data_IF_749658002990
#
_entry.id   IF_749658002990
#
_cell.length_a   1.000
_cell.length_b   1.000
_cell.length_c   1.000
_cell.angle_alpha   90.00
_cell.angle_beta   90.00
_cell.angle_gamma   90.00
#
_symmetry.space_group_name_H-M   'P 1'
#
loop_
_entity.id
_entity.type
_entity.pdbx_description
1 polymer ?
#
# COMPACT_ATOMS: atom_id res chain seq x y z
N UNK A 1 -26.14 -2.81 1.86
CA UNK A 1 -25.32 -2.32 3.50
C UNK A 1 -25.13 -3.62 4.45
N UNK A 2 -26.43 -4.97 4.05
CA UNK A 2 -26.24 -5.84 4.75
C UNK A 2 -24.89 -6.73 4.64
N UNK A 3 -24.33 -7.65 3.55
CA UNK A 3 -23.02 -7.45 3.35
C UNK A 3 -21.61 -7.24 4.38
N UNK A 4 -21.62 -6.18 5.07
CA UNK A 4 -20.44 -5.69 5.58
C UNK A 4 -21.04 -5.86 6.77
N UNK A 5 -22.41 -5.81 7.44
CA UNK A 5 -23.14 -6.14 8.77
C UNK A 5 -22.32 -7.11 9.39
N UNK A 6 -22.63 -7.42 10.81
CA UNK A 6 -22.00 -8.78 11.36
C UNK A 6 -22.72 -9.96 10.80
N UNK A 7 -22.01 -11.08 10.77
CA UNK A 7 -22.51 -12.32 9.78
C UNK A 7 -22.29 -12.29 8.10
N UNK A 8 -22.44 -10.95 7.43
CA UNK A 8 -22.14 -10.75 6.14
C UNK A 8 -21.34 -11.07 5.39
N UNK A 9 -20.66 -11.30 4.47
CA UNK A 9 -19.78 -11.98 3.38
C UNK A 9 -18.30 -11.61 3.88
N UNK A 10 -18.93 -9.97 3.83
CA UNK A 10 -17.13 -9.36 4.50
C UNK A 10 -17.38 -8.40 5.77
N UNK A 11 -17.80 -9.05 6.42
CA UNK A 11 -17.24 -8.98 7.80
C UNK A 11 -16.22 -8.60 7.73
N UNK A 12 -15.78 -8.22 9.12
CA UNK A 12 -14.11 -7.65 9.76
C UNK A 12 -14.05 -9.21 10.15
N UNK A 13 -14.79 -10.19 11.07
CA UNK A 13 -13.88 -11.54 10.79
C UNK A 13 -13.76 -12.04 9.84
N UNK A 14 -14.97 -12.43 8.92
CA UNK A 14 -14.73 -13.24 7.81
C UNK A 14 -13.22 -12.43 6.80
N UNK A 15 -13.15 -10.80 7.18
CA UNK A 15 -11.70 -10.92 6.42
C UNK A 15 -10.60 -10.88 6.99
N UNK A 16 -10.58 -11.05 8.46
CA UNK A 16 -9.47 -11.29 9.26
C UNK A 16 -9.09 -12.66 9.27
N UNK A 17 -9.79 -13.71 9.33
CA UNK A 17 -9.77 -14.86 8.98
C UNK A 17 -9.48 -15.41 7.31
N UNK A 18 -10.27 -15.12 6.29
CA UNK A 18 -9.32 -15.04 5.12
C UNK A 18 -11.62 -15.89 3.92
N UNK A 19 -11.82 -16.12 4.40
CA UNK A 19 -13.33 -16.88 4.43
C UNK A 19 -13.86 -15.70 3.22
N UNK A 20 -13.14 -15.13 2.59
CA UNK A 20 -14.20 -13.73 1.87
C UNK A 20 -13.32 -14.50 0.27
N UNK A 21 -13.87 -14.45 -0.57
CA UNK A 21 -13.66 -14.32 -1.90
C UNK A 21 -12.57 -13.79 -2.28
N UNK A 22 -11.95 -13.94 -2.99
CA UNK A 22 -10.07 -12.95 -3.40
C UNK A 22 -9.34 -13.99 -3.98
N UNK A 23 -8.53 -13.13 -4.60
CA UNK A 23 -6.84 -14.01 -4.87
C UNK A 23 -6.00 -14.57 -3.81
N UNK A 24 -5.65 -15.72 -4.29
CA UNK A 24 -4.50 -16.61 -3.35
C UNK A 24 -3.27 -15.72 -3.20
N UNK A 25 -3.92 -15.60 -1.11
CA UNK A 25 -2.53 -15.26 -0.23
C UNK A 25 -3.12 -13.75 0.04
N UNK A 26 -4.10 -13.36 -0.59
CA UNK A 26 -4.71 -11.62 -0.10
C UNK A 26 -5.48 -11.70 0.98
N UNK A 27 -6.38 -12.89 1.17
CA UNK A 27 -7.75 -12.64 1.85
C UNK A 27 -7.52 -12.59 3.32
N UNK A 28 -6.17 -13.33 4.33
CA UNK A 28 -6.54 -13.38 5.45
C UNK A 28 -5.41 -12.51 5.92
N UNK A 29 -5.94 -11.48 6.37
CA UNK A 29 -5.02 -10.37 7.18
C UNK A 29 -4.25 -10.80 7.91
N UNK A 30 -4.58 -11.77 8.96
CA UNK A 30 -3.74 -12.36 9.60
C UNK A 30 -2.55 -13.43 9.39
N UNK A 31 -2.82 -13.87 8.15
CA UNK A 31 -1.33 -14.33 7.72
C UNK A 31 -0.40 -13.21 6.75
N UNK A 32 -1.44 -12.05 6.79
CA UNK A 32 -0.19 -11.32 5.98
C UNK A 32 0.41 -10.81 6.96
N UNK A 33 -0.54 -10.12 8.04
CA UNK A 33 0.41 -9.34 9.15
C UNK A 33 1.43 -10.40 9.76
N UNK A 34 1.94 -12.00 9.91
CA UNK A 34 2.80 -12.79 10.02
C UNK A 34 3.50 -12.65 9.34
N UNK A 35 3.43 -12.56 7.72
CA UNK A 35 3.94 -11.95 6.78
C UNK A 35 4.71 -10.94 7.31
N UNK A 36 4.33 -9.83 7.55
CA UNK A 36 4.74 -8.60 7.92
C UNK A 36 5.80 -8.72 9.20
N UNK A 37 5.65 -9.15 10.08
CA UNK A 37 6.25 -9.84 11.26
C UNK A 37 7.85 -10.32 11.22
N UNK A 38 7.65 -11.40 10.13
CA UNK A 38 8.98 -12.07 9.30
C UNK A 38 9.67 -10.96 8.62
N UNK A 39 8.95 -10.12 7.71
CA UNK A 39 9.87 -9.18 6.54
C UNK A 39 10.36 -8.12 7.77
N UNK A 40 9.90 -7.75 8.81
CA UNK A 40 10.62 -6.56 9.66
C UNK A 40 11.16 -6.95 10.27
N UNK A 41 11.23 -8.72 11.05
CA UNK A 41 12.50 -9.17 11.45
C UNK A 41 13.74 -9.83 11.17
N UNK A 42 13.75 -9.98 9.58
CA UNK A 42 14.62 -10.31 8.79
C UNK A 42 15.41 -8.53 7.93
N UNK A 43 14.77 -7.70 8.31
CA UNK A 43 15.17 -6.56 7.88
C UNK A 43 15.00 -6.22 6.59
N UNK A 44 14.36 -6.99 5.84
CA UNK A 44 13.92 -6.60 4.25
C UNK A 44 12.71 -6.07 4.04
N UNK A 45 11.67 -5.97 4.81
CA UNK A 45 10.47 -5.26 4.88
C UNK A 45 10.55 -3.50 5.81
N UNK A 46 10.52 -2.74 4.87
CA UNK A 46 10.57 -1.36 5.53
C UNK A 46 9.39 -0.97 6.42
N UNK A 47 9.19 -1.26 8.12
CA UNK A 47 8.46 -0.22 8.58
C UNK A 47 7.69 0.68 8.49
N UNK A 48 8.34 1.46 8.02
CA UNK A 48 8.10 3.12 7.92
C UNK A 48 7.26 3.31 6.59
N UNK A 49 7.63 2.66 5.33
CA UNK A 49 6.79 2.13 4.05
C UNK A 49 5.39 2.07 5.03
N UNK A 50 5.11 0.74 5.52
CA UNK A 50 4.22 -0.07 6.10
C UNK A 50 3.22 0.64 6.29
N UNK A 51 3.90 1.60 7.52
CA UNK A 51 2.96 2.51 8.40
C UNK A 51 2.63 4.03 8.01
N UNK A 52 3.26 4.39 6.54
CA UNK A 52 3.01 5.46 6.03
C UNK A 52 2.21 5.05 5.15
N UNK A 53 1.97 3.98 4.56
CA UNK A 53 1.21 3.51 3.58
C UNK A 53 -0.54 3.38 4.04
N UNK A 54 -0.53 2.70 5.63
CA UNK A 54 -1.36 2.34 6.47
C UNK A 54 -2.27 4.02 6.87
N UNK A 55 -1.22 5.01 6.70
CA UNK A 55 -1.92 6.74 7.15
C UNK A 55 -2.51 6.48 6.17
N UNK A 56 -1.84 6.58 4.64
CA UNK A 56 -2.21 7.61 3.38
C UNK A 56 -3.70 6.42 2.96
N UNK A 57 -3.82 5.23 3.70
CA UNK A 57 -4.89 5.14 3.29
C UNK A 57 -6.34 5.25 4.07
N UNK A 58 -5.59 5.53 5.73
CA UNK A 58 -6.58 5.57 6.42
C UNK A 58 -7.05 7.26 6.11
N UNK A 59 -6.29 8.19 6.36
CA UNK A 59 -6.69 9.41 5.92
C UNK A 59 -7.40 9.64 4.35
N UNK A 60 -7.21 8.70 3.45
CA UNK A 60 -8.24 8.87 2.06
C UNK A 60 -9.26 8.45 2.43
N UNK A 61 -9.16 6.98 3.18
CA UNK A 61 -10.76 6.36 3.51
C UNK A 61 -11.63 7.24 4.40
N UNK A 62 -11.14 8.24 5.33
CA UNK A 62 -11.61 8.98 6.38
C UNK A 62 -12.12 10.44 5.10
N UNK A 63 -11.16 10.94 4.20
CA UNK A 63 -11.91 11.93 3.24
C UNK A 63 -13.48 11.40 2.61
N UNK A 64 -13.49 10.39 2.28
CA UNK A 64 -14.31 9.93 1.17
C UNK A 64 -15.28 9.12 2.15
N UNK A 65 -14.95 8.74 3.32
CA UNK A 65 -16.45 8.48 4.27
C UNK A 65 -16.93 10.37 4.84
N UNK A 66 -16.70 10.93 4.70
CA UNK A 66 -16.89 12.61 5.16
C UNK A 66 -17.10 12.91 3.71
N UNK A 67 -17.10 12.90 2.54
CA UNK A 67 -18.05 13.12 1.28
C UNK A 67 -19.06 12.35 0.82
N UNK A 68 -19.14 11.18 1.09
CA UNK A 68 -20.39 10.30 0.81
C UNK A 68 -20.80 10.29 -0.23
N UNK A 69 -19.97 10.78 -1.36
CA UNK A 69 -20.71 11.10 -2.71
C UNK A 69 -21.38 10.09 -3.59
N UNK A 70 -20.43 8.43 -2.91
CA UNK A 70 -20.72 7.14 -3.62
C UNK A 70 -20.87 5.90 -2.74
N UNK A 71 -21.22 5.10 -2.93
CA UNK A 71 -21.68 4.00 -1.89
C UNK A 71 -20.17 3.53 -1.63
N UNK A 72 -19.44 3.17 -2.48
CA UNK A 72 -18.12 2.97 -1.89
C UNK A 72 -17.28 3.80 -1.13
N UNK A 73 -17.30 5.23 -1.22
CA UNK A 73 -17.25 6.21 0.03
C UNK A 73 -17.99 6.14 1.17
N UNK A 74 -19.07 5.21 1.43
CA UNK A 74 -19.61 5.17 2.71
C UNK A 74 -19.00 3.52 3.54
N UNK A 75 -18.26 3.24 2.61
CA UNK A 75 -17.72 2.28 3.84
C UNK A 75 -16.49 2.46 4.60
N UNK A 76 -16.93 1.97 5.90
CA UNK A 76 -15.34 2.50 6.81
C UNK A 76 -14.34 2.59 6.45
N UNK A 77 -13.55 3.14 6.62
CA UNK A 77 -12.53 3.56 6.65
C UNK A 77 -11.49 2.18 6.81
N UNK A 78 -11.47 1.53 8.02
CA UNK A 78 -11.27 0.61 8.38
C UNK A 78 -11.10 -1.06 7.95
N UNK A 79 -12.64 -0.88 7.63
CA UNK A 79 -13.11 -2.53 6.07
C UNK A 79 -12.40 -2.07 4.47
N UNK A 80 -12.08 -0.71 4.13
CA UNK A 80 -11.85 -0.29 2.93
C UNK A 80 -9.93 -0.85 3.21
N UNK A 81 -9.19 -0.76 4.16
CA UNK A 81 -8.06 -1.30 4.43
C UNK A 81 -7.76 -2.86 4.57
N UNK A 82 -8.91 -3.58 5.25
CA UNK A 82 -8.85 -4.91 5.40
C UNK A 82 -9.68 -5.61 3.99
N UNK A 83 -10.00 -5.51 3.32
CA UNK A 83 -11.04 -5.72 2.51
C UNK A 83 -10.42 -5.59 1.30
N UNK A 84 -9.80 -7.18 0.27
CA UNK A 84 -8.76 -7.20 -1.19
C UNK A 84 -7.68 -7.00 -0.55
N UNK A 85 -6.62 -6.41 -1.66
CA UNK A 85 -5.53 -6.66 -2.44
C UNK A 85 -4.25 -5.42 -0.89
N UNK A 86 -4.86 -4.60 -0.18
CA UNK A 86 -4.71 -3.67 0.41
C UNK A 86 -3.17 -3.75 1.14
N UNK A 87 -4.07 -4.44 2.01
CA UNK A 87 -3.10 -4.99 2.91
C UNK A 87 -1.58 -5.71 2.67
N UNK A 88 -2.02 -6.79 1.69
CA UNK A 88 -1.08 -7.29 0.98
C UNK A 88 0.00 -6.47 0.03
N UNK A 89 -0.50 -5.53 -0.50
CA UNK A 89 0.14 -4.60 -1.52
C UNK A 89 1.28 -3.86 -0.96
N UNK A 90 0.64 -3.07 0.68
CA UNK A 90 1.10 -2.75 1.55
C UNK A 90 2.76 -3.45 2.52
N UNK A 91 2.45 -5.06 2.38
CA UNK A 91 3.59 -5.31 3.08
C UNK A 91 4.20 -6.19 2.07
N UNK A 92 3.98 -6.89 1.00
CA UNK A 92 4.77 -7.74 0.14
C UNK A 92 5.10 -6.66 -1.19
N UNK A 93 4.28 -5.40 -1.45
CA UNK A 93 4.90 -5.03 -3.00
C UNK A 93 4.94 -3.70 -2.27
N UNK A 94 4.96 -2.77 -1.80
CA UNK A 94 5.47 -1.13 -1.45
C UNK A 94 6.70 -1.24 -0.75
N UNK A 95 7.07 -2.58 0.29
CA UNK A 95 8.21 -2.92 0.95
C UNK A 95 9.42 -3.37 0.20
N UNK A 96 9.26 -3.76 -1.63
CA UNK A 96 10.22 -4.14 -2.01
C UNK A 96 11.51 -3.42 -1.79
N UNK A 97 12.50 -3.97 -1.35
CA UNK A 97 13.99 -3.23 -1.45
C UNK A 97 14.60 -2.59 -2.44
N UNK A 98 14.60 -2.75 -4.21
CA UNK A 98 14.76 -2.96 -5.21
C UNK A 98 13.34 -1.36 -6.06
N UNK A 99 12.47 -1.36 -5.51
CA UNK A 99 11.67 -0.09 -6.06
C UNK A 99 11.02 0.95 -5.78
N UNK A 100 11.24 0.27 -3.95
CA UNK A 100 10.77 1.27 -2.93
C UNK A 100 11.93 2.50 -2.83
N UNK A 101 11.58 3.51 -1.90
CA UNK A 101 12.64 4.65 -2.15
C UNK A 101 13.44 4.30 -1.05
N UNK A 102 14.97 4.68 -1.00
CA UNK A 102 16.10 4.69 -0.44
C UNK A 102 16.46 5.53 0.86
N UNK A 103 15.77 6.93 0.76
CA UNK A 103 15.88 7.95 2.02
C UNK A 103 14.96 8.01 2.53
N UNK A 104 15.25 7.99 4.04
CA UNK A 104 14.17 8.16 5.20
C UNK A 104 12.95 8.50 4.92
N UNK A 105 13.19 9.89 4.64
CA UNK A 105 11.95 10.91 4.26
C UNK A 105 11.38 10.61 2.97
N UNK A 106 11.61 9.83 1.78
CA UNK A 106 11.29 9.39 0.61
C UNK A 106 10.72 8.23 1.17
N UNK A 107 10.73 7.18 1.77
CA UNK A 107 9.91 5.65 2.60
C UNK A 107 8.77 6.51 2.61
N UNK A 108 8.26 7.64 4.01
CA UNK A 108 7.44 8.19 4.38
C UNK A 108 6.28 8.65 3.51
N UNK A 109 7.15 9.61 2.66
CA UNK A 109 6.67 10.19 1.35
C UNK A 109 5.90 9.20 0.24
N UNK A 110 6.43 8.31 0.09
CA UNK A 110 6.34 7.15 -1.02
C UNK A 110 5.19 6.22 0.07
N UNK A 111 5.31 5.71 1.16
CA UNK A 111 4.18 4.90 1.32
C UNK A 111 3.12 5.98 1.91
N UNK A 112 2.86 7.30 2.20
CA UNK A 112 1.25 7.62 2.64
C UNK A 112 0.95 8.29 1.01
N UNK A 113 1.94 8.18 0.07
CA UNK A 113 1.07 8.83 -1.20
C UNK A 113 0.55 7.30 -1.81
N UNK A 114 1.15 6.33 -1.91
CA UNK A 114 0.95 4.96 -2.26
C UNK A 114 -0.47 4.45 -1.72
N UNK A 115 -0.81 4.75 -0.49
CA UNK A 115 -1.71 4.24 0.33
C UNK A 115 -2.82 5.23 -0.12
N UNK A 116 -2.77 6.59 -0.02
CA UNK A 116 -4.05 7.40 -0.87
C UNK A 116 -4.01 7.22 -1.96
N UNK A 117 -3.23 6.75 -3.03
CA UNK A 117 -3.51 6.48 -4.42
C UNK A 117 -4.50 5.06 -4.59
N UNK A 118 -4.15 4.24 -3.51
CA UNK A 118 -4.56 3.04 -3.41
C UNK A 118 -6.14 3.14 -3.46
N UNK A 119 -6.46 3.44 -2.44
CA UNK A 119 -7.93 3.99 -2.21
C UNK A 119 -8.70 4.59 -2.81
N UNK A 120 -8.19 6.04 -3.39
CA UNK A 120 -8.59 6.83 -4.38
C UNK A 120 -8.88 6.11 -5.45
N UNK A 121 -8.40 5.09 -6.44
CA UNK A 121 -8.25 4.19 -7.56
C UNK A 121 -9.18 3.32 -7.36
N UNK A 122 -9.33 2.92 -6.37
CA UNK A 122 -10.52 1.67 -6.14
C UNK A 122 -11.51 2.28 -5.82
N UNK A 123 -12.22 3.51 -5.34
CA UNK A 123 -13.38 3.94 -4.93
C UNK A 123 -13.20 4.70 -6.32
N UNK A 124 -13.02 5.18 -7.42
CA UNK A 124 -13.50 5.82 -8.57
C UNK A 124 -13.22 4.97 -9.87
N UNK A 125 -12.68 3.65 -9.78
CA UNK A 125 -12.81 2.61 -10.90
C UNK A 125 -13.24 1.69 -9.83
N UNK A 126 -14.52 1.14 -9.75
CA UNK A 126 -15.70 -0.11 -9.06
C UNK A 126 -14.68 -1.34 -10.12
N UNK A 127 -14.70 -1.53 -11.62
CA UNK A 127 -14.44 -2.25 -12.06
C UNK A 127 -12.65 -2.97 -12.06
N UNK A 128 -12.18 -2.37 -11.41
CA UNK A 128 -10.86 -2.45 -11.02
C UNK A 128 -10.30 -2.96 -9.07
N UNK A 129 -10.71 -3.74 -8.74
CA UNK A 129 -11.16 -3.88 -7.09
C UNK A 129 -9.18 -3.96 -7.12
N UNK A 130 -8.47 -3.58 -7.49
CA UNK A 130 -6.72 -4.34 -7.21
C UNK A 130 -6.20 -2.62 -7.48
N UNK A 131 -6.92 -1.63 -7.20
CA UNK A 131 -6.18 0.01 -7.41
C UNK A 131 -4.88 -0.01 -7.03
N UNK A 132 -4.01 -1.10 -5.68
CA UNK A 132 -2.90 -1.02 -5.10
C UNK A 132 -1.94 -0.99 -6.08
N UNK A 133 -2.22 -2.69 -6.85
CA UNK A 133 -1.14 -2.53 -7.53
C UNK A 133 -0.57 -1.45 -8.72
N UNK A 134 -1.42 -0.70 -9.03
CA UNK A 134 -1.57 0.75 -10.14
C UNK A 134 -0.97 1.71 -9.30
N UNK A 135 -1.22 1.68 -7.56
CA UNK A 135 -0.72 2.89 -7.10
C UNK A 135 0.63 2.53 -6.60
N UNK A 136 1.57 1.59 -6.34
CA UNK A 136 2.51 0.99 -6.11
C UNK A 136 3.22 1.47 -7.44
N UNK A 137 2.98 0.46 -8.75
CA UNK A 137 3.69 1.39 -10.09
C UNK A 137 3.48 2.62 -10.28
N UNK A 138 2.89 3.65 -9.72
CA UNK A 138 2.73 4.85 -10.40
C UNK A 138 4.13 5.40 -9.23
N UNK A 139 3.63 5.42 -8.09
CA UNK A 139 4.75 5.46 -6.84
C UNK A 139 6.07 5.21 -7.62
N UNK A 140 6.15 3.94 -7.69
CA UNK A 140 7.58 3.42 -8.18
C UNK A 140 8.31 4.50 -9.14
N UNK A 141 7.41 4.98 -10.02
CA UNK A 141 7.76 5.81 -11.24
C UNK A 141 8.04 7.18 -10.99
N UNK A 142 7.32 7.75 -9.84
CA UNK A 142 7.96 8.83 -9.20
C UNK A 142 9.05 8.64 -8.62
N UNK A 143 9.01 7.86 -7.54
CA UNK A 143 10.39 7.23 -6.68
C UNK A 143 11.31 7.39 -7.73
N UNK A 144 12.01 6.36 -8.85
CA UNK A 144 12.64 6.85 -9.60
C UNK A 144 13.09 7.84 -10.39
N UNK A 145 12.45 8.99 -10.44
CA UNK A 145 12.50 10.12 -10.87
C UNK A 145 13.29 10.87 -9.98
N UNK A 146 13.06 10.57 -8.30
CA UNK A 146 13.51 11.67 -7.72
C UNK A 146 15.24 11.19 -6.81
N UNK A 147 15.43 9.72 -7.19
CA UNK A 147 16.12 8.70 -6.82
C UNK A 147 17.03 8.22 -7.74
N UNK A 148 16.75 8.87 -9.09
CA UNK A 148 17.85 8.27 -10.32
C UNK A 148 18.91 9.45 -9.81
N UNK A 149 19.96 9.17 -9.70
CA UNK A 149 21.58 9.98 -9.25
C UNK A 149 21.35 10.56 -10.89
N UNK A 150 21.70 11.76 -10.74
CA UNK A 150 21.88 12.67 -11.79
C UNK A 150 22.68 12.49 -13.00
N UNK A 151 23.07 12.84 -14.58
CA UNK A 151 24.02 12.50 -14.74
C UNK A 151 25.28 12.89 -14.60
N UNK A 152 25.39 13.69 -13.56
CA UNK A 152 26.60 14.62 -13.17
C UNK A 152 27.23 13.59 -11.77
N UNK A 153 26.72 13.15 -11.41
CA UNK A 153 26.80 12.74 -9.89
C UNK A 153 27.11 11.18 -10.81
N UNK A 154 26.69 10.15 -11.55
CA UNK A 154 27.61 9.71 -12.29
C UNK A 154 29.15 9.56 -12.69
N UNK A 155 29.15 11.16 -13.29
CA UNK A 155 30.68 11.43 -13.76
C UNK A 155 31.43 11.32 -12.76
N UNK A 156 31.30 11.52 -11.53
CA UNK A 156 32.16 12.05 -10.11
C UNK A 156 32.65 10.55 -9.51
N UNK A 157 31.86 9.66 -9.87
CA UNK A 157 32.51 8.32 -8.94
C UNK A 157 33.03 7.32 -10.33
N UNK A 158 33.36 8.47 -11.82
CA UNK A 158 34.45 7.62 -12.53
C UNK A 158 36.03 8.22 -12.54
N UNK A 159 35.90 9.25 -12.03
CA UNK A 159 37.22 9.93 -11.43
C UNK A 159 38.42 8.16 -10.86
N UNK A 160 38.81 7.64 -11.57
CA UNK A 160 40.17 7.17 -11.42
C UNK A 160 40.77 7.85 -10.13
N UNK A 161 41.52 7.40 -8.75
CA UNK A 161 42.13 8.15 -8.33
C UNK A 161 43.44 7.87 -8.50
N UNK A 162 44.06 8.77 -9.29
CA UNK A 162 45.99 9.01 -9.52
C UNK A 162 46.37 8.92 -8.44
N UNK A 163 47.16 7.79 -8.52
CA UNK A 163 48.25 7.60 -7.18
C UNK A 163 48.91 8.55 -7.32
#
# INVERSE_FOLDING_TARGET
>A
MSLFADGGMFSLHNCLIGTIPGSIGETSVIAILIGSVILIATGIGSWRIMTSFLAGGLVMGAIFNALELNAYMTIDPLHQIVMGGFMFGMVFMATDPVTAASTTKGKLIYGFFGGLFSIMIRVFNPAYPEGVMMAILFMNIICLLYTSPSPRDQRGSRMPSSA
#
